data_IF_955280090133
#
_entry.id   IF_955280090133
#
_cell.length_a   1.000
_cell.length_b   1.000
_cell.length_c   1.000
_cell.angle_alpha   90.00
_cell.angle_beta   90.00
_cell.angle_gamma   90.00
#
_symmetry.space_group_name_H-M   'P 1'
#
loop_
_entity.id
_entity.type
_entity.pdbx_description
1 polymer ?
#
# COMPACT_ATOMS: atom_id res chain seq x y z
N UNK A 1 -2.05 -2.47 0.33
CA UNK A 1 -1.74 -2.09 2.14
C UNK A 1 -3.21 -2.71 2.35
N UNK A 2 -3.14 -3.17 3.65
CA UNK A 2 -4.58 -3.56 4.78
C UNK A 2 -4.62 -2.04 5.66
N UNK A 3 -5.90 -1.66 5.34
CA UNK A 3 -6.17 -0.55 6.14
C UNK A 3 -7.41 -0.94 7.04
N UNK A 4 -6.78 0.11 8.49
CA UNK A 4 -8.39 0.42 9.11
C UNK A 4 -9.31 0.80 8.38
N UNK A 5 -10.61 0.57 8.55
CA UNK A 5 -11.82 1.73 8.61
C UNK A 5 -11.46 3.23 8.49
N UNK A 6 -10.68 3.53 9.77
CA UNK A 6 -10.70 4.91 10.23
C UNK A 6 -9.58 5.93 9.31
N UNK A 7 -8.78 5.07 9.04
CA UNK A 7 -7.38 5.27 7.98
C UNK A 7 -8.42 5.64 6.88
N UNK A 8 -8.81 4.24 6.39
CA UNK A 8 -9.23 4.48 4.99
C UNK A 8 -10.52 5.72 4.75
N UNK A 9 -11.20 5.93 5.67
CA UNK A 9 -11.72 6.88 5.08
C UNK A 9 -11.11 8.72 5.26
N UNK A 10 -9.87 8.68 5.69
CA UNK A 10 -9.28 9.72 6.41
C UNK A 10 -8.54 9.63 4.84
N UNK A 11 -8.10 8.90 4.33
CA UNK A 11 -7.81 8.29 2.77
C UNK A 11 -8.81 8.86 1.47
N UNK A 12 -9.83 8.24 1.69
CA UNK A 12 -11.08 9.00 0.78
C UNK A 12 -11.39 9.79 0.62
N UNK A 13 -11.26 10.48 2.10
CA UNK A 13 -11.65 11.83 1.75
C UNK A 13 -11.25 12.91 1.56
N UNK A 14 -9.36 12.47 1.46
CA UNK A 14 -8.35 13.14 0.89
C UNK A 14 -8.44 13.09 -0.76
N UNK A 15 -8.52 12.01 -0.65
CA UNK A 15 -8.48 11.89 -3.31
C UNK A 15 -9.71 12.38 -3.22
N UNK A 16 -10.89 11.99 -2.52
CA UNK A 16 -12.53 12.72 -3.41
C UNK A 16 -12.54 14.15 -3.38
N UNK A 17 -11.72 14.68 -2.23
CA UNK A 17 -11.35 16.09 -2.14
C UNK A 17 -10.50 17.00 -3.45
N UNK A 18 -9.54 15.97 -4.17
CA UNK A 18 -8.77 16.45 -4.93
C UNK A 18 -9.78 17.41 -6.30
N UNK A 19 -8.78 17.69 -7.15
CA UNK A 19 -9.24 18.40 -8.08
C UNK A 19 -9.45 17.87 -9.58
N UNK A 20 -11.28 17.53 -9.51
CA UNK A 20 -10.92 16.63 -10.71
C UNK A 20 -11.11 17.26 -11.78
N UNK A 21 -10.41 18.14 -12.12
CA UNK A 21 -10.08 18.55 -13.59
C UNK A 21 -8.73 18.29 -13.87
N UNK A 22 -7.99 18.14 -12.71
CA UNK A 22 -6.41 17.32 -12.87
C UNK A 22 -6.63 15.79 -13.41
N UNK A 23 -5.84 16.11 -14.55
CA UNK A 23 -5.53 14.42 -15.24
C UNK A 23 -5.12 13.27 -14.20
N UNK A 24 -4.27 13.42 -13.55
CA UNK A 24 -3.39 12.91 -11.94
C UNK A 24 -4.50 12.45 -11.37
N UNK A 25 -4.86 13.43 -10.82
CA UNK A 25 -6.19 13.11 -9.80
C UNK A 25 -7.26 11.85 -9.59
N UNK A 26 -7.52 12.06 -11.15
CA UNK A 26 -8.54 11.32 -11.47
C UNK A 26 -8.34 9.65 -11.96
N UNK A 27 -6.63 10.01 -12.23
CA UNK A 27 -6.12 8.60 -12.32
C UNK A 27 -5.79 7.55 -11.18
N UNK A 28 -5.09 8.62 -10.24
CA UNK A 28 -5.17 7.89 -8.92
C UNK A 28 -6.11 7.65 -8.39
N UNK A 29 -6.91 8.96 -8.32
CA UNK A 29 -8.74 7.83 -7.82
C UNK A 29 -8.82 6.75 -8.22
N UNK A 30 -9.07 6.45 -9.48
CA UNK A 30 -9.42 5.45 -10.04
C UNK A 30 -8.59 4.15 -10.21
N UNK A 31 -7.22 4.34 -9.98
CA UNK A 31 -5.99 3.10 -9.23
C UNK A 31 -6.24 2.40 -8.00
N UNK A 32 -6.69 3.48 -6.62
CA UNK A 32 -7.12 3.77 -5.18
C UNK A 32 -8.46 2.48 -5.36
N UNK A 33 -9.62 3.56 -5.56
CA UNK A 33 -11.15 3.01 -5.51
C UNK A 33 -11.40 1.70 -6.39
N UNK A 34 -11.04 1.49 -7.68
CA UNK A 34 -11.04 0.11 -8.35
C UNK A 34 -10.66 -1.25 -7.42
N UNK A 35 -9.36 -1.06 -6.65
CA UNK A 35 -8.29 -2.48 -6.20
C UNK A 35 -8.56 -2.00 -4.39
N UNK A 36 -9.50 -1.16 -4.08
CA UNK A 36 -9.74 -1.30 -2.67
C UNK A 36 -10.95 -2.47 -2.34
N UNK A 37 -10.98 -3.16 -1.36
CA UNK A 37 -12.09 -4.15 -1.12
C UNK A 37 -12.18 -4.38 0.65
N UNK A 38 -13.37 -4.09 1.03
CA UNK A 38 -13.53 -4.25 2.50
C UNK A 38 -13.88 -5.46 2.46
N UNK A 39 -12.88 -6.24 3.91
CA UNK A 39 -12.57 -7.45 4.00
C UNK A 39 -13.20 -7.69 5.87
N UNK A 40 -13.51 -8.73 6.54
CA UNK A 40 -13.67 -8.96 7.42
C UNK A 40 -12.83 -9.70 7.96
N UNK A 41 -12.26 -9.48 9.78
CA UNK A 41 -11.57 -10.61 10.09
C UNK A 41 -12.25 -11.60 10.89
N UNK A 42 -11.69 -12.85 10.60
CA UNK A 42 -12.58 -13.71 10.95
C UNK A 42 -12.17 -13.73 12.57
N UNK A 43 -12.96 -14.82 13.49
CA UNK A 43 -12.64 -15.62 14.65
C UNK A 43 -11.05 -15.57 15.14
N UNK A 44 -10.26 -16.08 13.84
CA UNK A 44 -8.94 -16.39 14.25
C UNK A 44 -7.79 -15.83 13.61
N UNK A 45 -8.38 -14.22 13.51
CA UNK A 45 -8.22 -13.49 13.05
C UNK A 45 -7.66 -13.83 11.56
N UNK A 46 -7.94 -14.35 10.99
CA UNK A 46 -7.57 -14.43 9.43
C UNK A 46 -8.43 -13.25 8.35
N UNK A 47 -7.31 -12.76 7.34
CA UNK A 47 -8.38 -12.39 6.28
C UNK A 47 -8.69 -13.12 5.43
N UNK A 48 -9.69 -12.91 4.25
CA UNK A 48 -9.47 -13.36 3.14
C UNK A 48 -9.50 -12.64 2.14
N UNK A 49 -8.40 -12.55 1.46
CA UNK A 49 -8.05 -11.74 0.55
C UNK A 49 -8.38 -12.16 -1.28
N UNK A 50 -9.25 -11.26 -1.25
CA UNK A 50 -10.33 -11.43 -2.72
C UNK A 50 -9.00 -11.70 -3.77
N UNK A 51 -9.61 -12.48 -5.12
CA UNK A 51 -8.32 -13.24 -6.03
C UNK A 51 -7.65 -12.01 -6.68
N UNK A 52 -8.73 -11.36 -6.84
CA UNK A 52 -7.60 -9.90 -7.76
C UNK A 52 -6.63 -9.12 -6.96
N UNK A 53 -6.67 -9.01 -6.11
CA UNK A 53 -5.68 -8.42 -5.02
C UNK A 53 -4.61 -9.82 -5.15
N UNK A 54 -4.93 -10.90 -4.68
CA UNK A 54 -3.34 -12.08 -4.86
C UNK A 54 -3.10 -12.22 -6.05
N UNK A 55 -4.34 -12.11 -6.91
CA UNK A 55 -3.43 -11.97 -8.54
C UNK A 55 -2.43 -10.51 -9.04
N UNK A 56 -2.94 -9.43 -8.35
CA UNK A 56 -2.15 -8.51 -8.49
C UNK A 56 -0.67 -8.00 -7.82
N UNK A 57 -1.10 -8.51 -6.51
CA UNK A 57 0.06 -8.68 -5.49
C UNK A 57 0.98 -9.69 -5.75
N UNK A 58 0.63 -11.15 -7.08
CA UNK A 58 1.55 -11.51 -7.26
C UNK A 58 1.99 -13.32 -6.12
N UNK A 59 0.62 -13.15 -5.33
CA UNK A 59 0.77 -14.25 -4.13
C UNK A 59 0.56 -15.42 -4.74
N UNK A 60 1.70 -16.71 -4.17
CA UNK A 60 1.88 -17.65 -4.40
C UNK A 60 2.53 -18.86 -3.29
N UNK A 61 1.46 -19.43 -2.53
CA UNK A 61 1.86 -19.64 -0.90
C UNK A 61 2.03 -19.00 0.03
N UNK A 62 3.09 -18.16 -0.11
CA UNK A 62 3.89 -17.38 1.10
C UNK A 62 3.30 -15.56 0.62
N UNK A 63 3.58 -15.13 1.49
CA UNK A 63 3.72 -13.33 1.77
C UNK A 63 3.84 -12.78 2.73
N UNK A 64 4.57 -12.01 2.65
CA UNK A 64 5.28 -11.09 4.00
C UNK A 64 4.29 -9.60 4.39
N UNK A 65 4.38 -10.00 5.35
CA UNK A 65 3.71 -8.84 6.49
C UNK A 65 4.91 -7.84 6.80
N UNK A 66 4.41 -6.02 6.21
CA UNK A 66 4.87 -5.02 6.25
C UNK A 66 4.68 -4.17 7.00
N UNK A 67 4.96 -3.94 8.52
CA UNK A 67 4.13 -2.92 9.13
C UNK A 67 5.13 -1.68 9.00
N UNK A 68 3.65 -0.51 8.33
CA UNK A 68 3.99 0.47 8.00
C UNK A 68 3.44 2.13 9.04
N UNK A 69 3.78 1.70 10.58
CA UNK A 69 3.30 2.50 11.28
C UNK A 69 1.68 2.21 11.70
N UNK A 70 0.53 3.18 11.08
CA UNK A 70 -0.62 3.36 11.07
C UNK A 70 -1.18 1.89 10.24
N UNK A 71 -0.68 1.47 9.22
CA UNK A 71 -1.30 0.13 8.65
C UNK A 71 -0.32 -0.80 7.96
N UNK A 72 -0.61 -1.61 7.54
CA UNK A 72 0.80 -3.00 6.70
C UNK A 72 0.48 -3.31 5.29
N UNK A 73 1.26 -3.43 4.76
CA UNK A 73 1.45 -4.28 3.67
C UNK A 73 1.32 -5.86 3.77
N UNK A 74 0.75 -6.30 2.38
CA UNK A 74 1.10 -7.80 1.96
C UNK A 74 1.75 -7.55 0.64
N UNK A 75 3.07 -8.69 1.01
CA UNK A 75 3.91 -8.78 -0.53
C UNK A 75 3.99 -10.25 -0.76
N UNK A 76 4.38 -10.16 -1.66
CA UNK A 76 5.00 -11.39 -2.28
C UNK A 76 6.17 -11.59 -2.51
N UNK A 77 7.28 -12.73 -1.47
CA UNK A 77 8.39 -12.48 -1.11
C UNK A 77 9.31 -12.19 -2.35
N UNK A 78 9.12 -12.13 -3.71
CA UNK A 78 10.23 -11.79 -4.91
C UNK A 78 9.64 -10.64 -4.94
N UNK A 79 8.25 -9.95 -5.16
CA UNK A 79 8.69 -8.30 -5.42
C UNK A 79 8.99 -7.64 -4.44
N UNK A 80 9.21 -7.88 -3.05
CA UNK A 80 9.52 -7.19 -2.39
C UNK A 80 11.51 -7.36 -2.31
N UNK A 81 11.86 -8.59 -2.51
CA UNK A 81 13.11 -8.42 -2.59
C UNK A 81 13.36 -8.06 -3.55
N UNK A 82 12.99 -7.63 -5.10
CA UNK A 82 13.29 -6.57 -6.18
C UNK A 82 13.01 -5.57 -5.96
N UNK A 83 12.12 -4.87 -4.87
CA UNK A 83 11.92 -3.85 -4.59
C UNK A 83 12.93 -3.47 -3.77
N UNK A 84 13.40 -4.37 -3.10
CA UNK A 84 14.76 -3.91 -1.55
C UNK A 84 16.06 -3.81 -2.65
N UNK A 85 16.52 -4.40 -3.60
CA UNK A 85 17.61 -4.91 -4.08
C UNK A 85 17.95 -3.61 -4.91
N UNK A 86 16.55 -2.57 -5.18
CA UNK A 86 16.38 -1.46 -6.27
C UNK A 86 16.49 -0.62 -5.46
N UNK A 87 16.02 -0.58 -4.09
CA UNK A 87 16.29 0.56 -2.90
C UNK A 87 17.89 0.27 -2.65
N UNK A 88 18.29 -0.65 -2.37
CA UNK A 88 20.02 -0.90 -1.78
C UNK A 88 20.82 -0.57 -2.59
N UNK A 89 20.81 -0.73 -4.14
CA UNK A 89 21.55 -0.14 -5.01
C UNK A 89 21.69 0.81 -5.99
N UNK A 90 21.05 1.31 -5.10
CA UNK A 90 20.54 3.39 -5.57
C UNK A 90 21.54 3.98 -4.63
N UNK A 91 22.40 4.47 -4.95
CA UNK A 91 23.60 5.69 -4.35
C UNK A 91 22.38 6.86 -4.11
N UNK A 92 21.52 6.79 -4.81
CA UNK A 92 20.51 8.18 -4.48
C UNK A 92 19.73 8.12 -3.26
N UNK A 93 19.23 6.70 -2.76
CA UNK A 93 18.36 6.74 -1.54
C UNK A 93 18.92 7.25 -0.53
N UNK A 94 20.55 7.06 0.06
CA UNK A 94 20.91 8.47 1.13
C UNK A 94 20.48 9.60 0.98
N UNK A 95 20.26 10.50 -0.18
CA UNK A 95 20.20 11.65 -0.47
C UNK A 95 18.95 12.15 -0.17
N UNK A 96 18.12 11.10 -0.73
CA UNK A 96 16.27 11.06 -0.27
C UNK A 96 16.14 10.86 1.01
N UNK A 97 16.62 9.94 1.73
CA UNK A 97 15.94 9.96 3.06
C UNK A 97 16.53 11.08 3.85
N UNK A 98 18.17 11.62 3.44
CA UNK A 98 18.11 12.73 4.48
C UNK A 98 17.87 14.10 4.48
N UNK A 99 16.63 14.39 3.54
CA UNK A 99 15.39 15.25 3.76
C UNK A 99 14.53 14.75 4.45
N UNK A 100 14.64 13.84 4.86
CA UNK A 100 13.21 13.87 5.57
C UNK A 100 13.70 13.82 7.02
N UNK A 101 13.13 15.28 7.61
CA UNK A 101 13.48 15.92 8.90
C UNK A 101 12.76 14.57 10.06
N UNK A 102 13.21 14.18 10.68
CA UNK A 102 13.07 12.85 11.75
C UNK A 102 12.84 13.86 13.17
N UNK A 103 13.42 14.98 13.59
CA UNK A 103 13.45 15.37 14.71
C UNK A 103 11.99 15.43 15.20
N UNK A 104 11.65 15.31 16.39
CA UNK A 104 10.41 15.28 17.17
C UNK A 104 10.61 16.61 18.06
#
# INVERSE_FOLDING_TARGET
>A
MVLTEEIFQRLFDRITNMNMANPTARELRRLMFANAFSVEVDKAGRILIPQILRSHAVLDGEALILGNGSYFEIWSPNLWQDHSDKQISSDANNERYATLDLSL
#
